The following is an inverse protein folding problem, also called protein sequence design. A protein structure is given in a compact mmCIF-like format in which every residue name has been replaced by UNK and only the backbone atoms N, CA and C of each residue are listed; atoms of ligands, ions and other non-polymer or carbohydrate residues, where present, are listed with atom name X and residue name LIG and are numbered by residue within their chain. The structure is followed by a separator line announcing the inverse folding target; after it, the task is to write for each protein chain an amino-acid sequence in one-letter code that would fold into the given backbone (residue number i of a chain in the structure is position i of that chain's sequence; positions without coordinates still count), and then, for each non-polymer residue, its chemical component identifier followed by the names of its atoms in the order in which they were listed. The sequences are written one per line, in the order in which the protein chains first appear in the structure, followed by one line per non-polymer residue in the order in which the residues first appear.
data_IF_780106105997
#
_entry.id   IF_780106105997
#
_cell.length_a   1.000
_cell.length_b   1.000
_cell.length_c   1.000
_cell.angle_alpha   90.00
_cell.angle_beta   90.00
_cell.angle_gamma   90.00
#
_symmetry.space_group_name_H-M   'P 1'
#
loop_
_entity.id
_entity.type
_entity.pdbx_description
1 polymer ?
#
# COMPACT_ATOMS: atom_id res chain seq x y z
N UNK A 1 -22.85 41.21 -27.17
CA UNK A 1 -23.60 40.28 -27.59
C UNK A 1 -23.65 39.01 -27.21
N UNK A 2 -24.76 38.85 -26.30
CA UNK A 2 -24.65 37.98 -24.87
C UNK A 2 -24.90 36.62 -25.67
N UNK A 3 -23.91 35.33 -25.58
CA UNK A 3 -24.63 34.25 -25.34
C UNK A 3 -24.67 33.42 -24.72
N UNK A 4 -25.82 32.61 -23.94
CA UNK A 4 -26.42 32.01 -23.19
C UNK A 4 -26.85 30.82 -23.87
N UNK A 5 -27.04 29.78 -22.68
CA UNK A 5 -27.27 28.68 -22.91
C UNK A 5 -26.60 27.14 -23.32
N UNK A 6 -26.27 25.49 -22.83
CA UNK A 6 -26.97 24.96 -21.86
C UNK A 6 -26.44 24.26 -21.28
N UNK A 7 -27.03 24.20 -20.25
CA UNK A 7 -26.69 22.80 -19.45
C UNK A 7 -26.87 21.81 -19.31
N UNK A 8 -26.33 20.51 -19.95
CA UNK A 8 -27.08 18.78 -19.93
C UNK A 8 -27.11 18.15 -18.80
N UNK A 9 -27.55 18.21 -17.61
CA UNK A 9 -27.70 17.25 -16.78
C UNK A 9 -28.27 16.11 -17.40
N UNK A 10 -27.44 15.09 -17.37
CA UNK A 10 -27.90 13.64 -17.59
C UNK A 10 -28.17 12.80 -15.94
N UNK A 11 -28.88 12.67 -15.86
CA UNK A 11 -29.61 11.46 -14.41
C UNK A 11 -30.16 10.73 -14.92
N UNK A 12 -29.23 9.58 -14.57
CA UNK A 12 -29.39 8.32 -15.10
C UNK A 12 -29.84 7.12 -14.04
N UNK A 13 -30.78 7.16 -13.23
CA UNK A 13 -31.82 6.59 -12.04
C UNK A 13 -31.83 4.97 -12.55
N UNK A 14 -30.74 3.85 -11.73
CA UNK A 14 -31.99 2.69 -12.33
C UNK A 14 -32.01 1.79 -10.80
N UNK A 15 -32.83 1.83 -10.71
CA UNK A 15 -33.67 1.11 -9.39
C UNK A 15 -34.08 -0.38 -9.16
N UNK A 16 -33.56 -1.59 -8.65
CA UNK A 16 -34.10 -2.51 -8.12
C UNK A 16 -34.70 -4.10 -8.56
N UNK A 17 -34.18 -4.94 -8.79
CA UNK A 17 -34.84 -6.11 -8.54
C UNK A 17 -33.86 -6.80 -7.89
N UNK A 18 -34.12 -7.57 -6.38
CA UNK A 18 -33.69 -8.55 -5.76
C UNK A 18 -34.38 -9.91 -6.16
N UNK A 19 -34.09 -11.62 -6.18
CA UNK A 19 -34.76 -11.84 -5.23
C UNK A 19 -33.76 -13.37 -4.73
N UNK A 20 -33.64 -13.45 -3.57
CA UNK A 20 -33.17 -14.78 -2.48
C UNK A 20 -33.00 -15.79 -3.46
N UNK A 21 -31.56 -16.60 -2.94
CA UNK A 21 -31.68 -17.81 -2.19
C UNK A 21 -30.79 -18.31 -1.01
N UNK A 22 -31.07 -18.70 0.05
CA UNK A 22 -29.65 -19.33 1.00
C UNK A 22 -30.19 -20.62 0.60
N UNK A 23 -28.83 -21.94 0.54
CA UNK A 23 -29.20 -22.64 1.72
C UNK A 23 -27.49 -22.97 2.60
N UNK A 24 -28.47 -23.48 3.67
CA UNK A 24 -28.01 -23.84 5.42
C UNK A 24 -26.76 -24.67 5.33
N UNK A 25 -26.35 -24.73 6.08
CA UNK A 25 -25.71 -26.01 6.75
C UNK A 25 -23.89 -26.38 6.65
N UNK A 26 -23.11 -26.78 7.46
CA UNK A 26 -23.16 -27.02 8.88
C UNK A 26 -22.18 -26.81 9.86
N UNK A 27 -22.08 -26.62 11.33
CA UNK A 27 -21.34 -26.68 12.40
C UNK A 27 -21.35 -27.97 12.77
N UNK A 28 -19.86 -28.40 13.10
CA UNK A 28 -19.88 -29.76 13.57
C UNK A 28 -19.55 -29.41 15.36
N UNK A 29 -20.53 -30.37 16.04
CA UNK A 29 -21.01 -29.89 17.65
C UNK A 29 -19.95 -31.36 18.45
N UNK A 30 -19.16 -30.57 19.71
CA UNK A 30 -19.15 -31.72 20.50
C UNK A 30 -17.73 -33.12 20.99
N UNK A 31 -16.52 -32.68 21.53
CA UNK A 31 -16.40 -33.86 22.47
C UNK A 31 -15.98 -33.51 23.65
N UNK A 32 -16.57 -33.46 24.90
CA UNK A 32 -16.65 -33.35 25.97
C UNK A 32 -15.71 -34.45 26.36
N UNK A 33 -14.37 -34.54 27.36
CA UNK A 33 -14.22 -35.18 28.17
C UNK A 33 -13.38 -34.67 29.59
N UNK A 34 -14.68 -34.83 30.33
CA UNK A 34 -14.22 -35.17 31.73
C UNK A 34 -13.00 -36.07 32.18
N UNK A 35 -11.87 -35.27 33.28
CA UNK A 35 -11.66 -36.31 34.11
C UNK A 35 -10.58 -35.29 35.14
N UNK A 36 -11.36 -35.31 36.62
CA UNK A 36 -10.45 -34.82 37.63
C UNK A 36 -10.63 -36.02 38.53
N UNK A 37 -10.23 -36.00 39.99
CA UNK A 37 -9.02 -35.10 40.54
C UNK A 37 -7.77 -35.72 41.40
N UNK A 38 -6.80 -35.05 41.90
CA UNK A 38 -6.15 -35.45 42.80
C UNK A 38 -4.81 -34.59 42.51
N UNK A 39 -3.76 -34.20 43.85
CA UNK A 39 -3.78 -33.92 45.29
C UNK A 39 -2.61 -33.26 45.76
N UNK A 40 -2.55 -31.97 46.60
CA UNK A 40 -1.56 -31.68 47.32
C UNK A 40 0.07 -31.57 47.31
N UNK A 41 0.38 -30.65 47.70
CA UNK A 41 1.65 -30.22 47.35
C UNK A 41 2.47 -30.98 48.54
N UNK A 42 3.99 -30.51 49.10
CA UNK A 42 4.87 -29.29 49.12
C UNK A 42 5.92 -29.33 48.80
N UNK A 43 6.56 -28.14 48.34
CA UNK A 43 8.12 -28.05 49.14
C UNK A 43 8.78 -26.72 48.35
N UNK A 44 9.36 -25.92 49.54
CA UNK A 44 9.82 -24.44 48.70
C UNK A 44 11.20 -24.75 48.30
N UNK A 45 11.48 -23.50 48.19
CA UNK A 45 12.71 -23.09 47.56
C UNK A 45 12.36 -21.41 47.04
N UNK A 46 13.51 -20.14 47.99
CA UNK A 46 13.56 -19.00 47.21
C UNK A 46 14.61 -18.85 46.24
N UNK A 47 13.50 -18.43 44.99
CA UNK A 47 14.15 -18.22 43.62
C UNK A 47 14.82 -16.36 44.38
N UNK A 48 15.90 -16.32 43.15
CA UNK A 48 16.64 -15.06 43.64
C UNK A 48 16.01 -14.12 42.72
N UNK A 49 16.09 -12.65 43.42
CA UNK A 49 15.53 -11.58 42.34
C UNK A 49 15.65 -11.37 41.49
N UNK A 50 14.69 -11.33 40.55
CA UNK A 50 14.55 -10.99 38.97
C UNK A 50 14.75 -9.13 39.30
N UNK A 51 16.13 -8.76 39.05
CA UNK A 51 15.76 -7.35 38.49
C UNK A 51 15.07 -7.08 37.53
N UNK A 52 13.72 -6.19 37.63
CA UNK A 52 12.68 -5.91 37.22
C UNK A 52 13.33 -4.89 36.16
N UNK A 53 13.81 -5.04 35.33
CA UNK A 53 14.66 -4.01 34.09
C UNK A 53 13.25 -3.93 33.42
N UNK A 54 12.74 -3.02 33.87
CA UNK A 54 11.54 -2.72 32.79
C UNK A 54 12.04 -2.16 31.80
N UNK A 55 11.86 -2.98 30.62
CA UNK A 55 12.91 -3.07 29.41
C UNK A 55 11.13 -1.25 29.27
N UNK A 56 12.13 -0.47 28.63
CA UNK A 56 11.41 0.41 28.03
C UNK A 56 11.33 0.54 26.86
N UNK A 57 10.04 0.55 26.85
CA UNK A 57 8.77 -0.60 25.48
C UNK A 57 8.68 0.75 24.94
N UNK A 58 9.84 0.94 23.78
CA UNK A 58 10.47 1.76 22.31
C UNK A 58 8.69 0.80 21.63
N UNK A 59 7.54 1.84 21.78
CA UNK A 59 6.93 1.55 21.25
C UNK A 59 7.49 1.63 19.18
N UNK A 60 8.17 1.08 18.86
CA UNK A 60 8.67 0.88 17.32
C UNK A 60 7.28 0.27 17.05
N UNK A 61 6.69 1.20 15.91
CA UNK A 61 5.81 0.18 14.86
C UNK A 61 5.73 -0.83 14.59
N UNK A 62 6.34 -1.74 14.79
CA UNK A 62 6.12 -3.02 14.44
C UNK A 62 5.65 -3.50 12.92
N UNK A 63 6.07 -2.66 11.83
CA UNK A 63 5.10 -3.00 10.45
C UNK A 63 5.81 -4.13 10.06
N UNK A 64 5.18 -5.03 9.91
CA UNK A 64 5.72 -6.74 9.08
C UNK A 64 5.95 -5.95 7.95
N UNK A 65 7.49 -5.76 7.45
CA UNK A 65 7.77 -5.74 6.02
C UNK A 65 7.71 -6.39 5.41
N UNK A 66 7.07 -7.66 5.54
CA UNK A 66 6.58 -8.71 4.73
C UNK A 66 5.34 -7.76 3.77
N UNK A 67 4.29 -7.51 4.48
CA UNK A 67 3.07 -7.02 4.35
C UNK A 67 3.25 -5.65 3.75
N UNK A 68 4.36 -4.91 4.02
CA UNK A 68 4.89 -3.73 2.99
C UNK A 68 5.04 -3.60 1.55
N UNK A 69 6.16 -5.29 1.72
CA UNK A 69 6.45 -5.33 -0.06
C UNK A 69 5.08 -5.48 -0.74
N UNK A 70 4.22 -6.31 -0.52
CA UNK A 70 3.11 -6.91 -1.11
C UNK A 70 2.27 -6.06 -1.41
N UNK A 71 1.85 -4.71 -0.03
CA UNK A 71 1.15 -3.55 -0.46
C UNK A 71 2.11 -2.88 -1.66
N UNK A 72 3.09 -2.68 -1.56
CA UNK A 72 3.47 -1.53 -2.28
C UNK A 72 3.58 -2.77 -4.01
N UNK A 73 3.76 -3.40 -4.14
CA UNK A 73 3.46 -4.40 -5.65
C UNK A 73 2.26 -4.04 -5.64
N UNK A 74 1.38 -4.14 -4.80
CA UNK A 74 -0.31 -4.11 -5.34
C UNK A 74 -0.57 -2.83 -5.95
N UNK A 75 0.35 -1.33 -5.41
CA UNK A 75 -0.51 -0.57 -5.43
C UNK A 75 0.41 0.40 -6.62
N UNK A 76 1.67 -0.41 -6.76
CA UNK A 76 2.77 -0.16 -8.39
C UNK A 76 2.25 -1.16 -9.39
N UNK A 77 1.09 -2.25 -9.11
CA UNK A 77 0.97 -2.91 -10.00
C UNK A 77 -0.48 -2.30 -10.74
N UNK A 78 -0.87 -0.76 -9.92
CA UNK A 78 -2.26 -0.65 -10.34
C UNK A 78 -3.29 -1.77 -9.93
N UNK A 79 -3.26 -2.59 -9.11
CA UNK A 79 -4.04 -3.49 -8.61
C UNK A 79 -4.77 -3.25 -7.26
N UNK A 80 -4.20 -1.53 -6.36
CA UNK A 80 -5.22 -1.84 -5.49
C UNK A 80 -6.45 -0.86 -4.99
N UNK A 81 -7.09 -0.48 -5.63
CA UNK A 81 -8.23 -0.61 -6.61
C UNK A 81 -9.54 -1.23 -5.40
N UNK A 82 -10.72 -0.37 -5.14
CA UNK A 82 -11.74 -1.08 -4.47
C UNK A 82 -12.37 -2.53 -5.63
N UNK A 83 -12.05 -2.71 -6.51
CA UNK A 83 -13.12 -3.10 -7.17
C UNK A 83 -11.83 -4.49 -7.64
N UNK A 84 -10.88 -4.20 -7.62
CA UNK A 84 -9.74 -5.65 -7.44
C UNK A 84 -9.41 -6.22 -6.66
N UNK A 85 -9.65 -5.39 -5.30
CA UNK A 85 -9.37 -6.26 -3.87
C UNK A 85 -10.59 -6.61 -2.71
N UNK A 86 -11.71 -5.74 -3.39
CA UNK A 86 -12.72 -5.13 -2.34
C UNK A 86 -12.30 -4.32 -1.45
N UNK A 87 -13.50 -3.26 -0.98
CA UNK A 87 -13.57 -2.20 -0.06
C UNK A 87 -13.18 -2.54 1.04
N UNK A 88 -12.80 -3.66 1.84
CA UNK A 88 -12.26 -4.00 3.02
C UNK A 88 -10.94 -4.14 3.12
N UNK A 89 -10.46 -4.83 2.10
CA UNK A 89 -8.34 -4.96 2.16
C UNK A 89 -8.01 -3.47 1.37
N UNK A 90 -8.89 -2.56 0.72
CA UNK A 90 -8.84 -1.36 0.30
C UNK A 90 -8.44 -0.85 1.55
N UNK A 91 -9.31 -0.66 2.16
CA UNK A 91 -9.10 0.38 3.56
C UNK A 91 -8.16 -0.18 4.12
N UNK A 92 -8.08 -1.71 4.64
CA UNK A 92 -7.06 -2.06 5.66
C UNK A 92 -5.57 -1.96 4.93
N UNK A 93 -5.68 -1.65 3.66
CA UNK A 93 -4.12 -1.15 2.64
C UNK A 93 -3.80 0.29 2.97
N UNK A 94 -4.82 1.09 2.67
CA UNK A 94 -4.81 2.56 3.13
C UNK A 94 -4.35 2.96 4.48
N UNK A 95 -5.39 2.08 5.31
CA UNK A 95 -5.31 2.45 6.58
C UNK A 95 -3.32 2.01 7.24
N UNK A 96 -3.08 0.82 6.72
CA UNK A 96 -1.46 0.38 6.86
C UNK A 96 -0.47 1.15 5.99
N UNK A 97 -0.82 1.48 4.84
CA UNK A 97 -0.02 2.85 3.76
C UNK A 97 0.36 4.38 5.35
N UNK A 98 -0.89 4.78 5.27
CA UNK A 98 -1.02 6.13 6.29
C UNK A 98 -0.77 5.91 7.60
N UNK A 99 -0.56 4.67 8.34
CA UNK A 99 0.60 4.02 9.32
C UNK A 99 2.09 4.57 9.51
N UNK A 100 2.32 4.24 8.23
CA UNK A 100 3.91 3.98 8.18
C UNK A 100 4.40 4.25 6.26
N UNK A 101 4.00 5.70 5.95
CA UNK A 101 3.95 6.47 4.85
C UNK A 101 5.49 6.36 4.42
N UNK A 102 6.77 6.69 4.89
CA UNK A 102 7.90 6.84 4.98
C UNK A 102 8.83 5.48 4.56
N UNK A 103 8.34 4.77 5.62
CA UNK A 103 8.42 2.56 4.83
C UNK A 103 8.08 2.29 3.97
N UNK A 104 7.12 2.86 3.37
CA UNK A 104 6.35 2.40 2.03
C UNK A 104 6.97 3.31 0.84
N UNK A 105 7.36 4.63 1.13
CA UNK A 105 8.10 5.53 -0.15
C UNK A 105 9.58 4.83 0.29
N UNK A 106 10.46 4.22 1.33
CA UNK A 106 11.33 3.63 1.67
C UNK A 106 11.60 2.14 0.66
N UNK A 107 10.53 1.40 0.17
CA UNK A 107 10.32 0.17 -0.42
C UNK A 107 10.09 0.85 -2.11
N UNK A 108 9.86 1.50 -1.76
CA UNK A 108 9.07 1.57 -3.12
C UNK A 108 10.35 2.44 -4.23
N UNK A 109 11.32 3.37 -3.44
CA UNK A 109 12.39 3.58 -4.25
C UNK A 109 13.37 2.37 -3.94
N UNK A 110 13.40 1.42 -3.35
CA UNK A 110 14.62 -0.01 -3.28
C UNK A 110 14.03 -0.58 -4.48
N UNK A 111 12.52 -0.67 -4.66
CA UNK A 111 11.75 -1.44 -5.98
C UNK A 111 12.31 -0.22 -6.95
N UNK A 112 12.22 0.81 -7.29
CA UNK A 112 12.95 1.56 -8.46
C UNK A 112 14.97 1.30 -8.87
N UNK A 113 15.16 0.97 -7.16
CA UNK A 113 16.71 0.56 -7.62
C UNK A 113 16.63 -0.67 -8.16
N UNK A 114 15.66 -1.64 -8.04
CA UNK A 114 16.18 -3.08 -8.92
C UNK A 114 15.32 -3.47 -10.10
N UNK A 115 14.24 -2.58 -10.40
CA UNK A 115 13.43 -2.26 -11.67
C UNK A 115 14.50 -1.84 -13.12
N UNK A 116 14.16 -3.18 -14.21
CA UNK A 116 14.13 -3.05 -15.52
C UNK A 116 13.69 -1.32 -16.12
N UNK A 117 14.21 -0.99 -16.75
CA UNK A 117 13.37 0.01 -17.49
C UNK A 117 12.02 0.29 -18.06
N UNK A 118 12.12 -0.77 -18.75
CA UNK A 118 10.65 -1.77 -19.52
C UNK A 118 9.82 -1.53 -18.30
N UNK A 119 10.15 -2.09 -16.84
CA UNK A 119 9.34 -2.10 -15.52
C UNK A 119 8.86 -0.91 -14.96
N UNK A 120 10.26 0.21 -15.03
CA UNK A 120 9.63 1.45 -14.68
C UNK A 120 8.58 2.12 -15.58
N UNK A 121 8.68 1.39 -16.60
CA UNK A 121 7.58 2.06 -17.92
C UNK A 121 5.90 2.23 -17.22
N UNK A 122 5.92 0.62 -16.86
CA UNK A 122 4.54 -0.43 -16.53
C UNK A 122 3.85 -0.22 -15.17
N UNK A 123 5.14 0.13 -13.88
CA UNK A 123 4.87 0.25 -12.97
C UNK A 123 4.43 1.19 -12.24
N UNK A 124 3.81 1.64 -11.31
CA UNK A 124 3.24 3.21 -11.11
C UNK A 124 3.30 3.41 -9.50
N UNK A 125 5.27 3.64 -9.12
CA UNK A 125 5.50 3.93 -8.36
C UNK A 125 5.36 5.11 -7.87
N UNK A 126 5.05 5.92 -9.00
CA UNK A 126 5.31 7.63 -8.45
C UNK A 126 4.01 7.72 -7.60
N UNK A 127 2.95 6.80 -7.86
CA UNK A 127 1.00 6.99 -6.37
C UNK A 127 1.61 6.52 -5.04
N UNK A 128 2.66 5.52 -5.14
CA UNK A 128 3.61 5.77 -3.43
C UNK A 128 3.99 7.68 -3.25
N UNK A 129 4.31 7.81 -4.00
CA UNK A 129 4.98 9.26 -3.79
C UNK A 129 4.04 10.21 -3.67
N UNK A 130 3.00 10.30 -4.42
CA UNK A 130 1.93 11.49 -4.53
C UNK A 130 0.82 11.16 -3.25
N UNK A 131 0.57 9.85 -2.82
CA UNK A 131 -0.05 9.55 -1.36
C UNK A 131 0.31 9.71 -0.57
N UNK A 132 2.04 9.81 -0.36
CA UNK A 132 2.73 10.48 0.92
C UNK A 132 3.19 11.79 0.67
N UNK A 133 3.01 12.92 -0.13
CA UNK A 133 3.04 14.20 -0.08
C UNK A 133 2.13 14.71 0.92
N UNK A 134 0.67 14.07 1.43
CA UNK A 134 0.10 14.54 3.02
C UNK A 134 0.98 14.15 3.37
N UNK A 135 1.15 15.31 4.59
CA UNK A 135 1.66 15.23 5.80
C UNK A 135 3.14 14.96 6.01
N UNK A 136 4.22 14.35 4.58
CA UNK A 136 5.16 14.16 4.71
C UNK A 136 6.15 14.88 3.16
N UNK A 137 5.46 15.76 2.92
CA UNK A 137 5.85 16.42 1.72
C UNK A 137 7.55 17.13 0.98
N UNK A 138 8.04 16.87 2.04
CA UNK A 138 9.92 17.40 2.04
C UNK A 138 10.36 15.68 1.89
N UNK A 139 10.20 14.40 2.53
CA UNK A 139 10.48 13.56 1.84
C UNK A 139 10.13 12.52 1.12
N UNK A 140 8.80 12.94 0.88
CA UNK A 140 7.87 12.91 -0.37
C UNK A 140 9.06 13.30 -2.08
N UNK A 141 9.01 14.73 -1.46
CA UNK A 141 10.06 15.24 -2.79
C UNK A 141 11.54 14.66 -2.51
N UNK A 142 12.04 14.96 -1.56
CA UNK A 142 13.54 13.90 -1.21
C UNK A 142 13.48 12.13 -2.36
N UNK A 143 12.68 11.60 -1.99
CA UNK A 143 12.05 10.44 -2.43
C UNK A 143 12.08 10.67 -4.30
N UNK A 144 10.93 11.03 -4.90
CA UNK A 144 11.24 11.88 -6.29
C UNK A 144 11.76 12.01 -6.60
N UNK A 145 12.96 13.10 -6.38
CA UNK A 145 14.13 13.53 -6.92
C UNK A 145 15.11 12.43 -7.10
N UNK A 146 14.91 11.50 -6.17
CA UNK A 146 15.89 10.27 -6.68
C UNK A 146 15.16 9.95 -7.78
N UNK A 147 14.34 9.09 -7.73
CA UNK A 147 13.65 8.38 -8.40
C UNK A 147 13.86 8.69 -9.94
N UNK A 148 13.19 10.08 -10.27
CA UNK A 148 13.57 11.28 -11.39
C UNK A 148 15.01 10.67 -12.04
N UNK A 149 15.71 10.35 -11.34
CA UNK A 149 17.43 9.87 -12.40
C UNK A 149 17.18 8.72 -13.00
N UNK A 150 16.10 7.93 -12.28
CA UNK A 150 16.46 6.25 -12.80
C UNK A 150 15.23 6.38 -13.75
N UNK A 151 13.83 7.20 -13.90
CA UNK A 151 13.29 7.46 -15.00
C UNK A 151 13.68 8.25 -15.89
N UNK A 152 14.40 9.21 -16.09
CA UNK A 152 15.07 9.86 -17.33
C UNK A 152 15.94 9.04 -17.89
N UNK A 153 17.07 8.18 -16.87
CA UNK A 153 17.94 6.97 -17.89
C UNK A 153 16.91 5.97 -18.57
N UNK A 154 15.30 5.19 -17.75
CA UNK A 154 14.92 4.38 -18.64
C UNK A 154 14.31 5.27 -19.64
N UNK A 155 13.85 6.46 -19.91
CA UNK A 155 13.47 7.17 -20.65
C UNK A 155 14.44 7.23 -22.53
N UNK A 156 15.71 7.78 -21.70
CA UNK A 156 16.41 7.93 -23.01
C UNK A 156 16.87 6.33 -23.44
N UNK A 157 17.04 5.33 -22.50
CA UNK A 157 17.47 4.04 -22.63
C UNK A 157 16.15 3.71 -24.13
N UNK A 158 14.88 3.81 -23.45
CA UNK A 158 13.95 3.48 -24.58
C UNK A 158 13.69 4.34 -25.84
N UNK A 159 14.24 5.90 -25.53
CA UNK A 159 14.41 6.41 -27.09
C UNK A 159 15.35 5.36 -27.98
N UNK A 160 16.47 5.44 -27.28
CA UNK A 160 17.18 4.41 -28.43
C UNK A 160 17.30 3.56 -28.66
N UNK A 161 15.95 2.89 -28.01
CA UNK A 161 15.49 1.19 -28.55
C UNK A 161 14.20 1.16 -28.85
N UNK A 162 14.07 1.14 -30.58
CA UNK A 162 12.90 1.02 -31.11
C UNK A 162 11.92 -0.15 -31.01
N UNK A 163 12.27 -1.00 -30.24
CA UNK A 163 11.28 -2.14 -30.14
C UNK A 163 10.50 -1.93 -28.54
N UNK A 164 10.90 -0.87 -27.76
CA UNK A 164 9.90 -0.59 -26.41
C UNK A 164 9.38 0.67 -26.99
N UNK A 165 8.82 0.81 -28.22
CA UNK A 165 7.73 1.35 -28.93
C UNK A 165 6.47 1.74 -27.74
N UNK A 166 6.01 2.52 -27.45
CA UNK A 166 5.06 2.63 -26.56
C UNK A 166 5.35 3.03 -25.33
N UNK A 167 6.45 2.60 -24.56
CA UNK A 167 7.10 3.23 -23.34
C UNK A 167 7.65 4.43 -23.18
N UNK A 168 7.98 4.73 -24.17
CA UNK A 168 8.35 7.05 -23.95
C UNK A 168 7.64 7.71 -23.11
N UNK A 169 6.34 7.41 -24.15
CA UNK A 169 5.00 8.65 -23.20
C UNK A 169 4.51 7.91 -21.74
N UNK A 170 4.85 6.76 -21.47
CA UNK A 170 4.28 6.13 -20.13
C UNK A 170 5.77 6.55 -19.34
N UNK A 171 6.90 6.37 -19.54
CA UNK A 171 8.22 7.72 -18.78
C UNK A 171 7.68 8.77 -18.75
N UNK A 172 7.54 9.56 -19.52
CA UNK A 172 7.11 10.76 -19.42
C UNK A 172 6.05 11.57 -18.19
N UNK A 173 4.51 10.55 -18.49
CA UNK A 173 3.77 10.52 -17.60
C UNK A 173 4.17 10.53 -16.07
N UNK A 174 5.36 9.43 -16.29
CA UNK A 174 6.05 9.50 -14.73
C UNK A 174 6.91 10.70 -14.63
N UNK A 175 7.66 10.69 -15.30
CA UNK A 175 8.47 11.80 -14.98
C UNK A 175 8.31 12.94 -14.91
N UNK A 176 6.90 13.49 -15.02
CA UNK A 176 6.31 14.38 -14.75
C UNK A 176 5.38 14.71 -13.25
N UNK A 177 4.47 13.64 -13.26
CA UNK A 177 4.01 13.00 -11.76
C UNK A 177 5.15 13.61 -10.84
N UNK A 178 6.45 12.85 -10.57
CA UNK A 178 7.47 13.40 -9.55
C UNK A 178 8.27 14.51 -9.91
N UNK A 179 8.05 15.16 -11.58
CA UNK A 179 8.60 16.45 -11.36
C UNK A 179 7.36 17.68 -10.12
N UNK A 180 6.27 17.60 -10.66
CA UNK A 180 4.94 18.23 -10.03
C UNK A 180 5.00 17.73 -8.21
N UNK A 181 5.44 16.58 -8.04
CA UNK A 181 5.93 16.24 -6.29
C UNK A 181 6.82 17.02 -5.74
N UNK A 182 7.75 17.22 -7.06
CA UNK A 182 9.08 17.88 -6.05
C UNK A 182 8.74 19.78 -6.65
N UNK A 183 8.02 19.83 -7.05
CA UNK A 183 8.08 21.62 -7.43
C UNK A 183 7.09 21.60 -5.91
N UNK A 184 6.01 20.44 -5.35
CA UNK A 184 5.28 21.25 -4.26
C UNK A 184 5.10 20.74 -3.15
N UNK A 185 6.78 20.04 -2.89
CA UNK A 185 6.99 19.36 -1.65
C UNK A 185 8.14 19.99 -0.78
N UNK A 186 8.27 21.38 -1.43
CA UNK A 186 9.23 22.43 -0.56
C UNK A 186 8.60 22.79 0.01
#
# INVERSE_FOLDING_TARGET
MTRALAFLVVAGLVACSAPANSPSASVPDVSMKDAAPAASAPTGQPAPAATSKVAASSSETNVDHGIVIQDVRLIAGGRSSVDHIGPDAHDALMARFRAAPLVYLAEANARVAEATPRQLAMLYFEVIVELSVEGHGPEAAKTARQMLSRYRSARAKAVAAPEWDGQVPRLDLKIRALEDVVANGT
#
